data_IF_886871582977
#
_entry.id   IF_886871582977
#
_cell.length_a   1.000
_cell.length_b   1.000
_cell.length_c   1.000
_cell.angle_alpha   90.00
_cell.angle_beta   90.00
_cell.angle_gamma   90.00
#
_symmetry.space_group_name_H-M   'P 1'
#
loop_
_entity.id
_entity.type
_entity.pdbx_description
1 polymer ?
#
# COMPACT_ATOMS: atom_id res chain seq x y z
N UNK A 1 15.93 14.01 -20.82
CA UNK A 1 15.17 13.58 -19.03
C UNK A 1 15.97 12.05 -18.53
N UNK A 2 15.57 12.51 -17.10
CA UNK A 2 16.04 10.86 -16.55
C UNK A 2 14.84 10.46 -16.02
N UNK A 3 14.86 9.23 -15.26
CA UNK A 3 13.87 8.31 -14.37
C UNK A 3 13.96 8.65 -13.26
N UNK A 4 12.58 8.29 -12.62
CA UNK A 4 12.48 8.77 -11.36
C UNK A 4 11.52 8.01 -10.43
N UNK A 5 11.43 6.97 -9.17
CA UNK A 5 10.67 6.14 -8.65
C UNK A 5 9.64 6.74 -8.12
N UNK A 6 8.35 6.73 -7.74
CA UNK A 6 7.15 7.15 -8.08
C UNK A 6 6.24 6.22 -7.10
N UNK A 7 5.76 6.37 -5.88
CA UNK A 7 4.81 5.56 -5.41
C UNK A 7 3.84 4.96 -6.44
N UNK A 8 3.64 3.52 -6.62
CA UNK A 8 2.80 3.36 -7.19
C UNK A 8 1.15 2.62 -6.27
N UNK A 9 1.52 1.91 -5.30
CA UNK A 9 0.27 1.30 -4.02
C UNK A 9 0.25 1.17 -3.00
N UNK A 10 -0.01 1.29 -1.95
CA UNK A 10 0.16 1.47 -0.52
C UNK A 10 -0.79 0.93 -0.11
N UNK A 11 -0.67 0.08 1.57
CA UNK A 11 -1.25 -0.52 2.22
C UNK A 11 -0.68 0.03 3.70
N UNK A 12 -1.84 1.06 3.94
CA UNK A 12 -1.26 1.84 4.70
C UNK A 12 -1.96 1.28 6.27
N UNK A 13 -1.11 1.09 6.77
CA UNK A 13 -1.73 0.87 8.20
C UNK A 13 -2.56 -0.38 8.71
N UNK A 14 -2.06 -1.65 7.63
CA UNK A 14 -2.29 -3.35 8.03
C UNK A 14 -1.66 -3.59 9.46
N UNK A 15 -2.06 -4.46 9.74
CA UNK A 15 -0.88 -5.31 10.98
C UNK A 15 -1.18 -6.56 10.66
N UNK A 16 -0.04 -6.77 11.26
CA UNK A 16 0.95 -8.16 11.00
C UNK A 16 -0.15 -9.39 11.54
N UNK A 17 -0.88 -10.39 10.57
CA UNK A 17 -1.36 -11.65 11.55
C UNK A 17 -0.60 -12.34 11.91
N UNK A 18 0.46 -12.93 11.39
CA UNK A 18 1.39 -14.09 11.63
C UNK A 18 2.63 -13.53 11.11
N UNK A 19 3.61 -14.34 11.68
CA UNK A 19 4.84 -14.63 11.71
C UNK A 19 5.65 -15.91 10.88
N UNK A 20 5.92 -16.04 10.16
CA UNK A 20 6.48 -17.75 9.58
C UNK A 20 8.21 -17.62 9.30
N UNK A 21 8.92 -18.17 10.21
CA UNK A 21 10.64 -18.11 10.38
C UNK A 21 11.27 -18.87 8.79
N UNK A 22 10.25 -20.13 9.15
CA UNK A 22 10.61 -21.16 8.40
C UNK A 22 10.37 -21.15 7.06
N UNK A 23 9.74 -20.75 6.79
CA UNK A 23 8.96 -20.30 5.19
C UNK A 23 10.17 -19.29 4.18
N UNK A 24 9.97 -19.18 2.82
CA UNK A 24 10.50 -18.45 1.95
C UNK A 24 10.48 -16.86 2.20
N UNK A 25 11.76 -16.14 2.55
CA UNK A 25 11.33 -14.88 2.80
C UNK A 25 10.68 -14.21 1.42
N UNK A 26 9.06 -13.58 2.14
CA UNK A 26 8.24 -13.18 1.27
C UNK A 26 7.35 -12.59 2.19
N UNK A 27 6.28 -11.92 1.94
CA UNK A 27 4.53 -11.53 2.59
C UNK A 27 3.70 -12.35 2.07
N UNK A 28 2.96 -13.01 2.81
CA UNK A 28 1.69 -13.50 2.12
C UNK A 28 0.68 -12.13 2.42
N UNK A 29 -0.14 -11.96 1.93
CA UNK A 29 -0.96 -10.89 1.59
C UNK A 29 -2.49 -10.82 0.94
N UNK A 30 -3.57 -10.85 1.86
CA UNK A 30 -4.76 -10.58 1.34
C UNK A 30 -4.95 -10.16 0.36
N UNK A 31 -5.58 -11.45 -0.65
CA UNK A 31 -5.15 -11.12 -2.24
C UNK A 31 -5.99 -9.84 -2.99
N UNK A 32 -7.69 -9.92 -1.85
CA UNK A 32 -8.06 -8.48 -2.20
C UNK A 32 -7.55 -7.24 -2.00
N UNK A 33 -7.06 -7.18 -0.79
CA UNK A 33 -6.49 -6.09 -0.65
C UNK A 33 -5.24 -5.47 -1.58
N UNK A 34 -4.83 -6.91 -2.14
CA UNK A 34 -3.29 -6.67 -3.73
C UNK A 34 -3.92 -6.10 -4.78
N UNK A 35 -5.24 -7.03 -5.12
CA UNK A 35 -5.90 -6.46 -6.17
C UNK A 35 -6.44 -4.43 -6.24
N UNK A 36 -7.21 -4.48 -5.32
CA UNK A 36 -7.87 -2.76 -4.90
C UNK A 36 -6.38 -1.89 -5.10
N UNK A 37 -5.82 -2.04 -4.81
CA UNK A 37 -3.77 -1.24 -4.83
C UNK A 37 -3.28 -1.52 -6.34
N UNK A 38 -3.63 -2.76 -6.92
CA UNK A 38 -2.37 -2.96 -7.80
C UNK A 38 -1.46 -3.83 -7.34
N UNK A 39 -1.35 -3.90 -6.35
CA UNK A 39 0.05 -4.56 -6.22
C UNK A 39 -0.04 -6.42 -6.58
N UNK A 40 0.92 -6.21 -7.35
CA UNK A 40 1.45 -7.70 -8.10
C UNK A 40 2.03 -9.00 -7.20
N UNK A 41 1.90 -9.89 -7.05
CA UNK A 41 2.85 -11.17 -6.28
C UNK A 41 3.99 -11.23 -7.67
N UNK A 42 5.07 -11.22 -6.95
CA UNK A 42 6.49 -11.18 -7.36
C UNK A 42 7.03 -10.04 -7.34
N UNK A 43 6.25 -8.83 -7.06
CA UNK A 43 6.46 -7.21 -7.24
C UNK A 43 7.46 -6.93 -6.33
N UNK A 44 8.46 -6.07 -6.04
CA UNK A 44 9.22 -5.65 -4.89
C UNK A 44 8.13 -5.30 -4.44
N UNK A 45 8.23 -5.32 -3.47
CA UNK A 45 7.26 -4.09 -1.84
C UNK A 45 8.69 -4.15 -0.53
N UNK A 46 8.05 -2.77 -0.47
CA UNK A 46 8.64 -1.94 1.17
C UNK A 46 7.80 -2.15 1.79
N UNK A 47 8.20 -2.94 2.92
CA UNK A 47 7.77 -2.80 4.57
C UNK A 47 7.95 -2.21 5.17
N UNK A 48 7.46 -1.47 5.95
CA UNK A 48 8.11 -0.29 7.41
C UNK A 48 7.08 -0.95 8.34
N UNK A 49 7.25 -1.28 9.57
CA UNK A 49 7.28 -1.33 10.72
C UNK A 49 6.75 0.22 11.55
N UNK A 50 5.87 0.56 11.58
CA UNK A 50 5.50 1.58 12.11
C UNK A 50 5.61 1.60 13.59
N UNK A 51 5.16 0.03 14.16
CA UNK A 51 5.90 0.12 15.80
C UNK A 51 7.65 0.03 15.85
N UNK A 52 7.62 -0.63 15.70
CA UNK A 52 9.69 -0.40 15.59
C UNK A 52 10.74 -0.40 15.24
N UNK A 53 10.24 0.52 13.96
CA UNK A 53 11.29 1.34 13.09
C UNK A 53 11.65 0.29 11.57
N UNK A 54 11.72 -0.97 11.88
CA UNK A 54 12.19 -1.76 11.28
C UNK A 54 11.91 -1.80 9.49
N UNK A 55 12.72 -2.04 8.50
CA UNK A 55 12.40 -1.39 7.20
C UNK A 55 12.73 -2.94 6.97
N UNK A 56 12.01 -3.87 5.68
CA UNK A 56 12.88 -4.35 4.87
C UNK A 56 12.08 -4.51 3.46
N UNK A 57 12.90 -4.74 2.36
CA UNK A 57 12.22 -4.94 1.35
C UNK A 57 12.34 -6.40 0.75
N UNK A 58 10.86 -6.99 0.14
CA UNK A 58 10.54 -8.45 0.08
C UNK A 58 9.53 -8.36 -1.51
N UNK A 59 9.07 -9.52 -1.70
CA UNK A 59 7.95 -9.19 -2.38
C UNK A 59 6.70 -10.48 -2.17
N UNK A 60 5.50 -9.81 -2.88
CA UNK A 60 4.44 -10.57 -2.02
C UNK A 60 3.98 -11.60 -2.64
N UNK A 61 3.17 -13.28 -1.82
CA UNK A 61 2.24 -13.76 -2.24
C UNK A 61 1.30 -13.83 -2.23
N UNK A 62 0.06 -13.83 -2.74
CA UNK A 62 -1.52 -13.78 -2.71
C UNK A 62 -1.67 -14.76 -1.41
N UNK A 63 -2.71 -14.45 -0.56
CA UNK A 63 -3.00 -15.29 0.64
C UNK A 63 -4.79 -15.25 0.43
N UNK A 64 -5.40 -15.83 1.14
CA UNK A 64 -6.46 -16.29 1.06
C UNK A 64 -7.48 -14.61 1.00
N UNK A 65 -8.47 -14.23 -0.13
CA UNK A 65 -9.00 -13.55 -0.28
C UNK A 65 -10.08 -13.14 1.41
N UNK A 66 -10.39 -12.14 1.06
CA UNK A 66 -11.06 -11.30 2.38
C UNK A 66 -11.01 -11.83 3.98
N UNK A 67 -9.29 -12.58 3.98
CA UNK A 67 -8.89 -12.99 5.50
C UNK A 67 -8.54 -11.95 6.14
N UNK A 68 -7.96 -10.84 5.39
CA UNK A 68 -7.27 -9.81 6.21
C UNK A 68 -5.72 -10.16 6.81
N UNK A 69 -5.26 -11.41 5.70
CA UNK A 69 -3.72 -11.54 6.16
C UNK A 69 -2.75 -10.93 5.97
N UNK A 70 -1.67 -10.61 6.89
CA UNK A 70 -0.28 -9.95 6.11
C UNK A 70 0.55 -10.84 7.21
N UNK A 71 1.08 -12.42 6.64
CA UNK A 71 2.20 -12.84 6.82
C UNK A 71 3.66 -12.57 6.86
N UNK A 72 4.04 -12.12 7.71
CA UNK A 72 6.03 -11.95 7.45
C UNK A 72 6.55 -13.21 7.42
N UNK A 73 7.06 -13.37 6.17
CA UNK A 73 7.80 -14.82 6.09
C UNK A 73 9.19 -14.40 6.16
N UNK A 74 9.85 -15.61 6.12
CA UNK A 74 11.67 -15.73 6.66
C UNK A 74 12.37 -15.05 7.45
N UNK A 75 13.76 -15.05 6.89
CA UNK A 75 14.02 -14.13 7.98
C UNK A 75 13.58 -12.92 8.15
N UNK A 76 12.87 -12.06 7.53
CA UNK A 76 12.14 -10.61 8.28
C UNK A 76 11.09 -10.90 9.38
N UNK A 77 10.77 -12.40 9.67
CA UNK A 77 9.53 -12.82 10.57
C UNK A 77 10.45 -12.05 11.80
N UNK A 78 12.05 -12.22 12.07
CA UNK A 78 12.34 -11.80 13.55
C UNK A 78 12.41 -10.39 13.80
N UNK A 79 12.01 -9.25 12.52
CA UNK A 79 11.83 -7.53 13.03
C UNK A 79 10.72 -7.23 12.99
N UNK A 80 9.37 -8.10 13.10
CA UNK A 80 8.03 -8.57 13.40
C UNK A 80 7.35 -9.16 14.23
N UNK A 81 6.23 -8.37 14.59
CA UNK A 81 5.30 -9.60 15.97
C UNK A 81 3.67 -9.13 15.30
N UNK A 82 3.04 -10.81 15.67
CA UNK A 82 1.67 -10.39 15.31
C UNK A 82 1.10 -8.90 16.28
N UNK A 83 0.46 -7.85 15.73
CA UNK A 83 -0.52 -6.92 15.87
C UNK A 83 0.28 -5.46 15.65
N UNK A 84 1.40 -5.56 14.98
CA UNK A 84 2.37 -4.78 14.62
C UNK A 84 1.81 -4.26 13.50
N UNK A 85 1.62 -2.69 13.61
CA UNK A 85 0.91 -2.13 12.59
C UNK A 85 2.40 -1.78 11.20
N UNK A 86 2.15 -2.17 9.89
CA UNK A 86 3.17 -1.97 8.98
C UNK A 86 2.10 -0.80 7.96
N UNK A 87 2.98 -0.76 7.48
CA UNK A 87 3.00 0.33 5.66
C UNK A 87 3.28 -0.61 4.50
N UNK A 88 3.05 -1.47 3.45
CA UNK A 88 3.66 -1.99 2.86
C UNK A 88 3.13 -1.09 1.45
N UNK A 89 4.13 -0.87 0.70
CA UNK A 89 4.04 -0.19 -0.64
C UNK A 89 5.26 -0.22 -1.64
N UNK A 90 4.93 -0.43 -2.87
CA UNK A 90 5.51 -0.04 -4.36
C UNK A 90 5.95 0.51 -4.83
N UNK A 91 7.02 1.35 -5.73
CA UNK A 91 7.56 1.66 -6.51
C UNK A 91 7.40 1.61 -7.76
N UNK A 92 7.06 2.29 -9.09
CA UNK A 92 6.91 2.13 -10.37
C UNK A 92 8.12 3.22 -10.87
N UNK A 93 8.84 2.72 -11.94
CA UNK A 93 9.65 3.97 -12.62
C UNK A 93 9.30 4.56 -13.71
N UNK A 94 9.19 5.56 -13.94
CA UNK A 94 8.49 6.78 -15.07
C UNK A 94 9.50 8.01 -15.09
N UNK A 95 9.54 8.11 -16.86
CA UNK A 95 10.17 9.00 -16.94
C UNK A 95 9.62 10.38 -16.11
N UNK A 96 10.47 11.38 -15.65
CA UNK A 96 10.32 12.66 -15.71
C UNK A 96 9.40 13.48 -16.18
N UNK A 97 9.65 13.22 -17.62
CA UNK A 97 9.02 14.38 -18.70
C UNK A 97 7.59 13.93 -19.07
N UNK A 98 7.66 12.03 -18.95
CA UNK A 98 6.43 11.77 -18.82
C UNK A 98 5.22 12.08 -17.80
N UNK A 99 5.64 12.42 -16.51
CA UNK A 99 5.32 12.61 -15.64
C UNK A 99 4.76 14.10 -15.30
N UNK A 100 6.14 15.04 -15.84
CA UNK A 100 5.27 16.41 -15.74
C UNK A 100 4.62 16.87 -17.51
N UNK A 101 4.11 15.59 -17.90
CA UNK A 101 3.19 15.91 -19.41
C UNK A 101 1.61 15.33 -19.15
N UNK A 102 1.85 14.07 -18.28
CA UNK A 102 0.79 13.83 -17.70
C UNK A 102 0.30 13.06 -16.69
N UNK A 103 1.17 12.91 -15.78
CA UNK A 103 0.67 12.91 -14.30
C UNK A 103 1.51 11.65 -13.98
N UNK A 104 0.85 11.61 -12.86
CA UNK A 104 1.23 10.32 -11.79
C UNK A 104 0.06 10.36 -11.54
N UNK A 105 -0.59 8.27 -10.80
CA UNK A 105 -1.71 8.41 -9.98
C UNK A 105 -0.59 7.13 -9.08
N UNK A 106 -1.38 6.97 -7.84
CA UNK A 106 -1.14 5.77 -6.64
C UNK A 106 -2.11 5.71 -5.61
N UNK A 107 -2.74 4.20 -5.60
CA UNK A 107 -3.56 4.04 -4.97
C UNK A 107 -3.33 3.60 -3.66
N UNK A 108 -4.30 3.69 -2.35
CA UNK A 108 -3.97 3.44 -1.30
C UNK A 108 -5.31 3.30 -0.56
N UNK A 109 -4.89 2.16 0.24
CA UNK A 109 -6.07 1.58 1.12
C UNK A 109 -5.31 2.25 2.57
N UNK A 110 -6.17 2.75 3.21
CA UNK A 110 -5.82 2.37 4.68
C UNK A 110 -7.01 1.68 5.64
N UNK A 111 -6.26 0.57 6.47
CA UNK A 111 -6.82 -0.39 6.66
C UNK A 111 -7.60 0.03 7.87
N UNK A 112 -8.45 -1.45 8.34
CA UNK A 112 -8.55 -0.67 9.90
C UNK A 112 -8.21 -1.95 10.68
N UNK A 113 -8.92 -1.93 11.94
CA UNK A 113 -8.17 -2.85 13.08
C UNK A 113 -8.32 -4.88 12.11
N UNK A 114 -9.00 -4.49 11.15
CA UNK A 114 -9.55 -6.03 11.15
C UNK A 114 -8.25 -6.39 9.52
N UNK A 115 -7.51 -5.44 9.29
CA UNK A 115 -7.05 -5.19 7.95
C UNK A 115 -8.23 -5.31 6.87
N UNK A 116 -9.04 -4.82 7.07
CA UNK A 116 -10.35 -4.35 5.98
C UNK A 116 -9.99 -2.99 5.74
N UNK A 117 -10.47 -2.69 4.14
CA UNK A 117 -10.48 -1.26 3.52
C UNK A 117 -11.13 -0.36 4.79
N UNK A 118 -10.74 0.64 5.02
CA UNK A 118 -11.46 1.34 6.12
C UNK A 118 -11.50 2.65 5.22
N UNK A 119 -10.60 3.27 4.40
CA UNK A 119 -10.56 4.40 3.38
C UNK A 119 -9.75 3.87 2.01
N UNK A 120 -10.17 4.15 1.32
CA UNK A 120 -9.43 4.27 -0.01
C UNK A 120 -8.97 5.82 -0.86
N UNK A 121 -7.90 5.70 -1.03
CA UNK A 121 -7.32 7.42 -1.06
C UNK A 121 -6.76 6.91 -2.68
N UNK A 122 -6.92 7.99 -3.80
CA UNK A 122 -6.11 8.11 -5.61
C UNK A 122 -5.30 9.23 -4.85
N UNK A 123 -4.08 9.06 -5.25
CA UNK A 123 -3.05 10.00 -5.09
C UNK A 123 -3.14 10.77 -6.33
N UNK A 124 -2.75 11.54 -6.91
CA UNK A 124 -2.42 12.23 -8.27
C UNK A 124 -1.36 13.31 -8.22
N UNK A 125 -0.56 13.10 -9.25
CA UNK A 125 0.58 14.31 -9.50
C UNK A 125 -0.66 14.69 -10.72
N UNK A 126 -1.25 15.91 -11.23
CA UNK A 126 -1.82 16.51 -12.17
C UNK A 126 -0.58 17.98 -12.37
N UNK A 127 -0.40 17.50 -14.23
CA UNK A 127 0.75 18.40 -14.85
C UNK A 127 -0.04 19.86 -14.98
N UNK A 128 0.55 20.90 -14.88
CA UNK A 128 0.61 22.78 -14.81
C UNK A 128 1.48 23.20 -15.14
N UNK A 129 1.97 23.72 -16.26
CA UNK A 129 2.80 24.77 -16.65
C UNK A 129 4.02 24.14 -16.32
N UNK A 130 4.43 22.86 -16.76
CA UNK A 130 5.70 22.65 -16.66
C UNK A 130 5.98 22.29 -15.30
N UNK A 131 4.86 22.03 -14.28
CA UNK A 131 5.24 21.39 -12.92
C UNK A 131 4.27 20.33 -13.01
N UNK A 132 4.12 19.86 -11.43
CA UNK A 132 3.11 19.00 -10.65
C UNK A 132 2.28 19.64 -9.92
N UNK A 133 0.95 19.47 -9.90
CA UNK A 133 0.44 19.51 -8.55
C UNK A 133 -0.50 18.27 -7.91
N UNK A 134 -0.07 18.31 -6.63
CA UNK A 134 -0.31 17.43 -5.89
C UNK A 134 -1.33 17.03 -5.36
N UNK A 135 -2.22 15.81 -5.18
CA UNK A 135 -4.10 15.75 -5.08
C UNK A 135 -4.22 14.41 -4.41
N UNK A 136 -4.70 14.18 -3.55
CA UNK A 136 -5.44 12.96 -2.63
C UNK A 136 -6.54 13.08 -2.08
N UNK A 137 -7.84 12.06 -2.51
CA UNK A 137 -8.98 12.46 -2.32
C UNK A 137 -9.73 10.62 -2.38
N UNK A 138 -10.82 10.46 -1.92
CA UNK A 138 -11.79 9.33 -2.22
C UNK A 138 -12.13 9.92 -3.24
N UNK A 139 -12.21 8.42 -4.28
CA UNK A 139 -12.50 8.68 -5.26
C UNK A 139 -14.57 8.33 -5.52
N UNK A 140 -15.13 8.98 -5.85
CA UNK A 140 -16.33 9.14 -6.22
C UNK A 140 -16.99 7.79 -6.72
N UNK A 141 -16.50 7.13 -7.64
CA UNK A 141 -16.48 5.88 -8.50
C UNK A 141 -15.70 4.64 -7.14
N UNK A 142 -15.08 4.65 -6.39
CA UNK A 142 -14.91 3.27 -5.43
C UNK A 142 -16.09 2.73 -4.83
N UNK A 143 -16.30 1.64 -5.08
CA UNK A 143 -17.10 0.74 -4.94
C UNK A 143 -17.78 0.24 -3.46
N UNK A 144 -18.97 0.88 -3.43
CA UNK A 144 -19.81 1.15 -1.71
C UNK A 144 -19.54 -0.20 -0.93
N UNK A 145 -19.20 -1.30 -1.49
CA UNK A 145 -18.77 -2.38 -0.72
C UNK A 145 -17.51 -2.87 -0.24
N UNK A 146 -16.21 -1.46 -0.78
CA UNK A 146 -15.01 -1.47 -0.79
C UNK A 146 -14.59 -1.20 1.27
N UNK A 147 -15.19 -0.15 1.11
CA UNK A 147 -15.60 1.16 2.40
C UNK A 147 -16.33 -0.05 3.75
N UNK A 148 -15.45 -0.45 4.83
CA UNK A 148 -16.42 -1.11 5.83
C UNK A 148 -16.85 -0.06 6.95
N UNK A 149 -18.26 -0.24 6.96
CA UNK A 149 -19.34 0.63 7.22
C UNK A 149 -18.90 0.91 8.29
N UNK A 150 -19.05 2.60 9.27
CA UNK A 150 -19.07 2.58 10.34
C UNK A 150 -18.28 3.46 11.06
N UNK A 151 -16.49 3.88 10.63
CA UNK A 151 -15.55 4.82 11.14
C UNK A 151 -15.65 5.86 10.76
N UNK A 152 -15.29 6.71 11.56
CA UNK A 152 -15.38 8.47 11.36
C UNK A 152 -13.87 8.48 9.95
N UNK A 153 -14.17 9.41 9.33
CA UNK A 153 -13.53 9.77 7.88
C UNK A 153 -12.17 10.50 8.90
N UNK A 154 -10.99 10.12 8.38
CA UNK A 154 -9.91 10.95 8.93
C UNK A 154 -9.31 12.39 8.44
N UNK A 155 -10.33 13.31 9.09
CA UNK A 155 -10.20 14.63 8.58
C UNK A 155 -8.94 14.58 8.20
N UNK A 156 -8.69 15.08 7.53
CA UNK A 156 -7.63 15.69 6.39
C UNK A 156 -6.50 15.15 5.98
N UNK A 157 -6.63 15.24 4.61
CA UNK A 157 -4.76 15.47 3.62
C UNK A 157 -5.27 16.33 2.61
N UNK A 158 -5.79 17.13 2.95
CA UNK A 158 -6.25 18.75 1.77
C UNK A 158 -4.18 19.45 2.16
N UNK A 159 -3.70 18.94 1.63
CA UNK A 159 -2.57 20.16 1.23
C UNK A 159 -1.84 20.34 -0.10
#
# INVERSE_FOLDING_TARGET
>A
MGKIRLMNAKLHRVRVTETERDYMGSVTIDSNLMDRVGILPLQEVQIVNVTNGNRVTTYPVPGKPDSGIVCINGAAANLFTPGDIVLIFTFEERDLAEVLQYGHEAKVIIADENNTCQEFLVQRLIPEQGTVKFHSATPVSAPSNWVSAGFPKLNGVDS
#
